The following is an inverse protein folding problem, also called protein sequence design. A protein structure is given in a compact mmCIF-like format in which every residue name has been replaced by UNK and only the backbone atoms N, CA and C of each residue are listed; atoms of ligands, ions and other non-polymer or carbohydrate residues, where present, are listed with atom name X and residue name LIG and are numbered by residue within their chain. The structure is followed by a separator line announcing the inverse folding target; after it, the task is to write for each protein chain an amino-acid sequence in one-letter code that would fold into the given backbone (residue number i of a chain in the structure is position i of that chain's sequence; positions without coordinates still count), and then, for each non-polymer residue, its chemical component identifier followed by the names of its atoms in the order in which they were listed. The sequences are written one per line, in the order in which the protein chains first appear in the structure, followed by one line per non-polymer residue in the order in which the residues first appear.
data_IF_720996578053
#
_entry.id   IF_720996578053
#
_cell.length_a   1.000
_cell.length_b   1.000
_cell.length_c   1.000
_cell.angle_alpha   90.00
_cell.angle_beta   90.00
_cell.angle_gamma   90.00
#
_symmetry.space_group_name_H-M   'P 1'
#
loop_
_entity.id
_entity.type
_entity.pdbx_description
1 polymer ?
#
# COMPACT_ATOMS: atom_id res chain seq x y z
N UNK A 1 14.58 33.90 1.93
CA UNK A 1 14.60 33.23 3.62
C UNK A 1 14.38 32.24 3.92
N UNK A 2 15.24 31.16 3.61
CA UNK A 2 16.29 30.60 4.96
C UNK A 2 17.68 30.22 4.34
N UNK A 3 18.60 29.97 5.71
CA UNK A 3 20.03 30.23 5.12
C UNK A 3 20.45 29.04 4.59
N UNK A 4 21.75 28.69 3.56
CA UNK A 4 22.54 27.37 3.19
C UNK A 4 23.66 27.16 4.58
N UNK A 5 23.82 25.68 4.60
CA UNK A 5 24.14 25.44 5.26
C UNK A 5 26.12 25.39 4.75
N UNK A 6 27.06 25.34 5.97
CA UNK A 6 28.51 25.78 5.48
C UNK A 6 28.95 23.88 5.88
N UNK A 7 29.70 23.81 5.21
CA UNK A 7 30.65 22.52 4.92
C UNK A 7 31.66 22.83 6.31
N UNK A 8 32.56 21.70 6.82
CA UNK A 8 33.39 21.51 7.77
C UNK A 8 35.41 21.76 7.75
N UNK A 9 35.61 22.39 8.43
CA UNK A 9 36.76 22.74 8.45
C UNK A 9 37.78 21.16 8.93
N UNK A 10 38.28 21.39 7.58
CA UNK A 10 39.69 20.38 7.73
C UNK A 10 41.01 20.98 8.93
N UNK A 11 41.81 20.23 9.73
CA UNK A 11 42.60 20.78 10.88
C UNK A 11 43.94 20.18 9.79
N UNK A 12 45.19 21.08 9.93
CA UNK A 12 46.44 20.41 9.09
C UNK A 12 47.09 19.52 9.53
N UNK A 13 47.68 18.44 8.89
CA UNK A 13 48.64 17.29 9.17
C UNK A 13 50.07 18.02 9.67
N UNK A 14 51.05 17.33 10.20
CA UNK A 14 52.48 17.84 10.64
C UNK A 14 53.36 17.19 9.85
N UNK A 15 54.21 17.89 9.20
CA UNK A 15 55.22 17.73 8.83
C UNK A 15 56.47 17.03 9.33
N UNK A 16 57.02 16.16 8.69
CA UNK A 16 58.47 15.23 9.10
C UNK A 16 59.81 15.81 9.26
N UNK A 17 60.72 16.00 9.93
CA UNK A 17 61.77 16.43 10.21
C UNK A 17 63.22 15.73 9.31
N UNK A 18 63.99 16.77 8.54
CA UNK A 18 64.91 16.31 7.43
C UNK A 18 65.76 16.00 8.42
N UNK A 19 66.90 15.38 7.37
CA UNK A 19 68.18 15.04 8.09
C UNK A 19 69.27 15.92 7.27
N UNK A 20 70.30 16.27 7.35
CA UNK A 20 71.72 16.28 6.48
C UNK A 20 72.54 17.29 7.96
N UNK A 21 73.74 16.66 8.27
CA UNK A 21 75.13 16.57 7.97
C UNK A 21 76.15 17.94 8.31
N UNK A 22 77.91 18.12 8.91
CA UNK A 22 78.18 18.66 9.40
C UNK A 22 79.17 19.71 8.54
N UNK A 23 79.34 20.69 9.17
CA UNK A 23 80.55 21.45 8.72
C UNK A 23 81.31 22.08 9.95
N UNK A 24 82.60 21.67 9.64
CA UNK A 24 84.12 21.74 10.11
C UNK A 24 83.89 23.40 10.75
N UNK A 25 84.78 24.02 11.93
CA UNK A 25 85.03 25.03 12.22
C UNK A 25 85.85 25.07 13.54
N UNK A 26 87.31 25.12 13.19
CA UNK A 26 88.77 25.28 14.44
C UNK A 26 88.65 25.99 15.33
N UNK A 27 89.38 26.06 16.74
CA UNK A 27 89.75 27.40 16.94
C UNK A 27 91.53 26.97 17.38
N UNK A 28 92.61 27.59 16.37
CA UNK A 28 93.76 27.85 17.07
C UNK A 28 94.07 28.20 18.81
N UNK A 29 94.49 27.60 18.86
CA UNK A 29 95.65 28.03 20.36
C UNK A 29 96.84 27.80 19.72
N UNK A 30 97.68 28.95 19.98
CA UNK A 30 99.62 29.13 19.86
C UNK A 30 100.02 28.59 20.92
N UNK A 31 101.09 28.09 20.29
CA UNK A 31 102.37 27.38 21.18
C UNK A 31 103.20 28.43 22.34
N UNK A 32 103.48 27.17 23.29
CA UNK A 32 104.59 27.45 24.19
C UNK A 32 105.15 26.49 24.22
N UNK A 33 106.76 26.42 23.81
CA UNK A 33 107.49 24.97 24.20
C UNK A 33 108.12 24.55 25.09
N UNK A 34 108.60 23.65 25.46
CA UNK A 34 110.17 22.80 26.28
C UNK A 34 110.37 22.09 26.32
N UNK A 35 111.50 21.72 25.55
CA UNK A 35 112.12 20.25 24.95
C UNK A 35 112.05 18.94 25.92
N UNK A 36 112.38 17.88 25.74
CA UNK A 36 112.87 16.73 26.68
C UNK A 36 112.31 15.83 26.56
N UNK A 37 113.57 14.97 25.17
CA UNK A 37 113.51 13.41 25.31
C UNK A 37 114.78 12.62 26.10
N UNK A 38 114.58 11.84 26.26
CA UNK A 38 113.56 10.58 25.89
C UNK A 38 113.65 8.94 27.03
N UNK A 39 112.59 8.47 27.08
CA UNK A 39 112.82 7.03 27.77
C UNK A 39 112.26 6.00 27.11
N UNK A 40 112.63 4.58 26.05
CA UNK A 40 111.50 4.00 25.49
C UNK A 40 110.46 3.10 26.22
N UNK A 41 110.55 2.54 27.02
CA UNK A 41 109.99 1.36 27.88
C UNK A 41 108.94 2.07 28.62
N UNK A 42 108.87 3.20 28.85
CA UNK A 42 108.14 3.54 29.96
C UNK A 42 106.31 4.02 29.13
N UNK A 43 106.24 4.12 27.89
CA UNK A 43 105.17 4.85 27.02
C UNK A 43 104.50 3.93 26.81
N UNK A 44 104.64 2.14 26.47
CA UNK A 44 104.05 1.72 25.76
C UNK A 44 102.84 0.91 27.19
N UNK A 45 103.37 0.84 28.00
CA UNK A 45 102.62 0.64 29.42
C UNK A 45 101.85 1.98 29.44
N UNK A 46 101.97 2.84 29.80
CA UNK A 46 101.13 4.32 29.82
C UNK A 46 100.12 4.14 28.93
N UNK A 47 100.63 3.74 27.39
CA UNK A 47 99.80 4.53 27.03
C UNK A 47 98.47 2.69 26.66
N UNK A 48 98.50 2.04 26.89
CA UNK A 48 98.24 0.32 26.93
C UNK A 48 97.44 0.84 28.43
N UNK A 49 97.34 1.16 29.44
CA UNK A 49 96.55 1.83 30.68
C UNK A 49 95.65 2.49 30.77
N UNK A 50 96.24 3.74 29.68
CA UNK A 50 95.21 5.13 29.23
C UNK A 50 94.09 4.70 28.55
N UNK A 51 94.44 3.48 27.96
CA UNK A 51 93.29 3.25 26.39
C UNK A 51 92.30 2.44 27.35
N UNK A 52 92.54 1.15 28.38
CA UNK A 52 92.04 0.31 29.06
C UNK A 52 91.25 1.42 29.79
N UNK A 53 91.46 2.35 30.71
CA UNK A 53 90.82 3.46 31.26
C UNK A 53 89.99 3.88 30.32
N UNK A 54 90.23 4.34 29.57
CA UNK A 54 88.96 5.74 28.25
C UNK A 54 88.33 4.32 27.98
N UNK A 55 88.65 3.08 27.72
CA UNK A 55 87.64 2.04 26.80
C UNK A 55 86.71 1.49 28.20
N UNK A 56 86.80 1.34 29.45
CA UNK A 56 86.16 1.05 30.54
C UNK A 56 85.40 2.08 30.76
N UNK A 57 85.89 3.71 30.82
CA UNK A 57 84.95 4.67 31.06
C UNK A 57 84.00 4.61 30.14
N UNK A 58 84.06 4.46 28.80
CA UNK A 58 82.95 4.97 27.20
C UNK A 58 82.14 3.17 27.95
N UNK A 59 83.17 2.04 27.99
CA UNK A 59 81.80 0.73 28.35
C UNK A 59 81.12 1.46 29.38
N UNK A 60 81.38 2.02 30.73
CA UNK A 60 80.50 2.12 31.94
C UNK A 60 79.58 3.11 31.44
N UNK A 61 80.37 4.27 30.67
CA UNK A 61 79.02 5.62 30.72
C UNK A 61 78.02 4.54 29.57
N UNK A 62 78.56 4.13 28.42
CA UNK A 62 77.34 2.89 27.40
C UNK A 62 76.41 2.65 28.39
N UNK A 63 76.76 1.50 28.96
CA UNK A 63 75.76 0.69 29.79
C UNK A 63 75.22 1.46 30.85
N UNK A 64 75.17 2.88 31.30
CA UNK A 64 74.65 3.69 32.25
C UNK A 64 73.72 4.27 31.45
N UNK A 65 74.06 4.55 30.30
CA UNK A 65 73.30 5.15 29.48
C UNK A 65 71.89 4.30 29.00
N UNK A 66 72.44 3.10 28.57
CA UNK A 66 71.78 2.02 27.82
C UNK A 66 70.64 1.76 29.50
N UNK A 67 71.09 1.47 30.68
CA UNK A 67 70.54 1.06 31.22
C UNK A 67 69.28 1.90 31.74
N UNK A 68 69.77 3.59 31.92
CA UNK A 68 68.78 4.58 31.63
C UNK A 68 67.58 4.47 30.93
N UNK A 69 68.18 4.34 29.36
CA UNK A 69 66.95 4.35 28.37
C UNK A 69 65.75 3.49 28.84
N UNK A 70 66.44 1.95 29.19
CA UNK A 70 65.58 0.65 29.33
C UNK A 70 64.49 1.30 30.69
N UNK A 71 65.24 1.65 31.56
CA UNK A 71 64.31 2.45 32.66
C UNK A 71 63.17 3.16 31.99
N UNK A 72 63.70 4.05 31.34
CA UNK A 72 62.30 5.08 30.71
C UNK A 72 61.61 4.27 29.97
N UNK A 73 62.12 3.62 28.96
CA UNK A 73 61.04 2.40 28.22
C UNK A 73 60.10 2.38 29.22
N UNK A 74 60.72 0.91 30.23
CA UNK A 74 60.31 0.31 31.07
C UNK A 74 58.73 1.48 31.44
N UNK A 75 58.63 2.59 32.26
CA UNK A 75 58.33 3.24 32.31
C UNK A 75 57.02 3.45 31.90
N UNK A 76 57.44 4.13 30.44
CA UNK A 76 56.58 4.40 29.33
C UNK A 76 55.39 3.21 28.97
N UNK A 77 56.10 1.77 29.28
CA UNK A 77 55.17 0.56 28.97
C UNK A 77 54.07 0.30 29.78
N UNK A 78 54.62 0.60 31.26
CA UNK A 78 54.13 0.40 32.58
C UNK A 78 52.94 1.31 32.58
N UNK A 79 53.30 2.80 32.45
CA UNK A 79 51.90 3.82 31.90
C UNK A 79 50.70 2.95 31.48
N UNK A 80 51.62 3.32 30.00
CA UNK A 80 51.04 2.22 28.97
C UNK A 80 49.38 1.25 28.86
N UNK A 81 50.29 0.40 30.01
CA UNK A 81 49.67 -1.20 30.05
C UNK A 81 48.54 -0.29 31.39
N UNK A 82 48.64 0.65 32.07
CA UNK A 82 47.76 1.24 32.99
C UNK A 82 46.56 1.89 32.89
N UNK A 83 46.87 2.98 31.64
CA UNK A 83 45.79 3.36 30.89
C UNK A 83 44.80 2.16 30.50
N UNK A 84 45.45 1.08 29.28
CA UNK A 84 44.65 0.26 28.63
C UNK A 84 44.00 -0.31 29.69
N UNK A 85 44.52 -1.12 30.59
CA UNK A 85 43.58 -1.63 31.92
C UNK A 85 42.60 -0.41 32.37
N UNK A 86 42.59 0.79 32.43
CA UNK A 86 41.45 1.47 32.74
C UNK A 86 40.68 1.76 31.87
N UNK A 87 40.90 1.39 30.12
CA UNK A 87 39.87 1.73 29.17
C UNK A 87 39.22 0.49 29.46
N UNK A 88 39.92 -0.82 29.62
CA UNK A 88 39.39 -2.03 29.09
C UNK A 88 38.01 -2.52 30.75
N UNK A 89 38.59 -1.18 31.35
CA UNK A 89 37.81 -1.09 32.98
C UNK A 89 36.50 -0.52 32.31
N UNK A 90 36.35 0.40 32.06
CA UNK A 90 35.54 1.64 30.80
C UNK A 90 34.88 0.83 30.24
N UNK A 91 35.37 0.32 29.66
CA UNK A 91 34.28 -0.78 28.23
C UNK A 91 33.23 -1.92 29.09
N UNK A 92 33.94 -2.15 30.00
CA UNK A 92 33.59 -3.51 30.29
C UNK A 92 32.17 -2.84 31.62
N UNK A 93 32.41 -2.02 32.04
CA UNK A 93 31.19 -1.09 32.61
C UNK A 93 30.36 -1.01 31.50
N UNK A 94 30.30 -0.38 30.41
CA UNK A 94 29.30 0.55 29.54
C UNK A 94 28.59 -0.69 28.70
N UNK A 95 29.45 -2.22 28.52
CA UNK A 95 28.85 -3.23 28.15
C UNK A 95 27.94 -3.82 28.94
N UNK A 96 28.01 -4.16 30.32
CA UNK A 96 27.06 -4.24 31.25
C UNK A 96 26.03 -3.49 31.55
N UNK A 97 26.00 -2.40 31.64
CA UNK A 97 24.95 -1.54 31.32
C UNK A 97 24.03 -1.89 30.12
N UNK A 98 24.77 -1.59 28.48
CA UNK A 98 23.91 -2.42 27.61
C UNK A 98 23.37 -3.66 27.81
N UNK A 99 23.89 -4.34 27.82
CA UNK A 99 23.66 -5.66 28.63
C UNK A 99 22.06 -6.07 29.36
N UNK A 100 21.93 -5.19 30.47
CA UNK A 100 21.32 -4.76 31.27
C UNK A 100 19.75 -4.19 30.70
N UNK A 101 20.23 -3.03 30.07
CA UNK A 101 19.14 -2.36 29.55
C UNK A 101 18.81 -3.22 27.98
N UNK A 102 19.26 -3.89 27.37
CA UNK A 102 18.82 -4.93 26.36
C UNK A 102 17.80 -6.37 27.20
N UNK A 103 18.51 -6.62 28.61
CA UNK A 103 17.34 -7.57 29.19
C UNK A 103 16.12 -7.06 29.32
N UNK A 104 15.84 -5.72 29.62
CA UNK A 104 14.59 -4.74 30.42
C UNK A 104 13.70 -4.63 28.91
N UNK A 105 14.44 -4.45 27.83
CA UNK A 105 13.48 -4.36 26.65
C UNK A 105 13.29 -5.67 25.77
N UNK A 106 13.84 -6.57 26.17
CA UNK A 106 13.10 -7.86 25.64
C UNK A 106 12.21 -8.44 26.53
N UNK A 107 12.09 -7.76 27.73
CA UNK A 107 10.92 -8.27 28.76
C UNK A 107 9.79 -7.69 28.58
N UNK A 108 9.80 -6.34 28.37
CA UNK A 108 8.87 -5.56 27.60
C UNK A 108 8.11 -5.69 26.34
N UNK A 109 9.07 -6.42 25.30
CA UNK A 109 8.29 -7.19 24.19
C UNK A 109 8.04 -8.21 24.62
N UNK A 110 8.52 -9.12 25.80
CA UNK A 110 7.71 -10.29 26.20
C UNK A 110 6.06 -9.71 26.94
N UNK A 111 5.98 -8.47 27.53
CA UNK A 111 4.99 -8.35 28.26
C UNK A 111 3.84 -7.74 26.84
N UNK A 112 4.64 -7.36 26.04
CA UNK A 112 3.68 -6.51 25.13
C UNK A 112 3.12 -7.42 24.21
N UNK A 113 4.02 -8.55 23.92
CA UNK A 113 3.21 -9.50 23.18
C UNK A 113 1.42 -10.26 23.58
N UNK A 114 1.92 -10.65 24.70
CA UNK A 114 1.47 -10.82 26.42
C UNK A 114 -0.11 -9.92 25.88
N UNK A 115 -0.12 -8.98 26.17
CA UNK A 115 -0.94 -7.68 25.88
C UNK A 115 -1.76 -8.11 24.59
N UNK A 116 -0.70 -8.02 23.31
CA UNK A 116 -1.51 -8.18 22.00
C UNK A 116 -2.51 -9.58 21.65
N UNK A 117 -1.97 -10.64 22.40
CA UNK A 117 -2.36 -11.75 22.42
C UNK A 117 -3.95 -11.92 23.45
N UNK A 118 -3.80 -11.13 24.51
CA UNK A 118 -5.11 -10.94 25.16
C UNK A 118 -6.54 -10.14 24.13
N UNK A 119 -5.75 -8.97 23.96
CA UNK A 119 -6.40 -7.96 22.93
C UNK A 119 -6.96 -8.66 21.83
N UNK A 120 -6.50 -9.61 21.29
CA UNK A 120 -6.70 -10.34 20.13
C UNK A 120 -8.22 -11.41 20.85
N UNK A 121 -7.82 -11.57 21.53
CA UNK A 121 -8.34 -12.88 21.89
C UNK A 121 -9.97 -12.19 22.71
N UNK A 122 -9.75 -11.01 23.26
CA UNK A 122 -11.17 -10.20 23.47
C UNK A 122 -11.49 -9.59 21.96
N UNK A 123 -11.02 -9.15 21.20
CA UNK A 123 -11.82 -8.71 19.97
C UNK A 123 -12.48 -9.92 18.70
N UNK A 124 -11.80 -11.07 19.32
CA UNK A 124 -12.77 -11.99 18.59
C UNK A 124 -14.08 -12.39 19.55
N UNK A 125 -13.79 -12.28 20.99
CA UNK A 125 -15.07 -12.77 21.82
C UNK A 125 -16.31 -11.78 21.57
N UNK A 126 -16.02 -10.70 21.31
CA UNK A 126 -16.90 -8.99 21.16
C UNK A 126 -16.97 -9.18 20.08
N UNK A 127 -16.61 -9.85 18.35
CA UNK A 127 -17.20 -9.64 17.66
C UNK A 127 -18.43 -11.10 17.53
N UNK A 128 -17.58 -12.28 17.79
CA UNK A 128 -18.91 -13.79 18.14
C UNK A 128 -20.24 -12.96 19.17
N UNK A 129 -19.97 -12.20 20.16
CA UNK A 129 -20.71 -11.48 21.05
C UNK A 129 -22.12 -10.72 20.07
N UNK A 130 -21.39 -9.53 18.93
CA UNK A 130 -21.84 -8.77 18.28
C UNK A 130 -22.62 -9.56 17.07
N UNK A 131 -22.47 -10.75 16.60
CA UNK A 131 -22.99 -11.46 15.52
C UNK A 131 -23.63 -12.24 16.19
N UNK A 132 -24.13 -13.21 17.81
CA UNK A 132 -24.93 -13.73 18.03
C UNK A 132 -26.07 -12.69 18.28
N UNK A 133 -26.06 -11.33 18.73
CA UNK A 133 -26.83 -10.19 18.80
C UNK A 133 -27.73 -10.17 17.80
N UNK A 134 -27.36 -9.54 16.63
CA UNK A 134 -27.22 -9.76 15.28
C UNK A 134 -28.23 -11.08 14.64
N UNK A 135 -27.69 -12.10 14.59
CA UNK A 135 -28.75 -13.42 14.67
C UNK A 135 -30.18 -13.70 15.23
N UNK A 136 -29.76 -13.34 16.61
CA UNK A 136 -31.10 -12.87 17.56
C UNK A 136 -31.90 -11.66 16.95
N UNK A 137 -31.74 -10.82 16.88
CA UNK A 137 -32.49 -9.85 16.08
C UNK A 137 -33.21 -10.24 14.79
N UNK A 138 -32.58 -11.02 13.98
CA UNK A 138 -33.12 -10.67 12.52
C UNK A 138 -34.11 -12.39 12.84
N UNK A 139 -34.35 -13.04 13.81
CA UNK A 139 -34.82 -14.34 14.03
C UNK A 139 -36.25 -14.40 14.33
N UNK A 140 -36.32 -12.81 15.00
CA UNK A 140 -38.17 -12.54 15.35
C UNK A 140 -38.98 -11.30 14.88
N UNK A 141 -38.40 -11.39 13.59
CA UNK A 141 -38.89 -10.31 12.73
C UNK A 141 -40.03 -10.62 12.26
N UNK A 142 -41.42 -10.23 12.01
CA UNK A 142 -42.77 -10.62 10.79
C UNK A 142 -42.56 -9.34 10.05
N UNK A 143 -42.44 -10.08 9.11
CA UNK A 143 -42.76 -9.31 7.51
C UNK A 143 -43.88 -9.17 7.43
N UNK A 144 -44.32 -7.81 7.46
CA UNK A 144 -45.57 -7.14 6.67
C UNK A 144 -45.78 -6.83 5.26
N UNK A 145 -46.29 -7.65 4.04
CA UNK A 145 -45.95 -7.06 2.74
C UNK A 145 -47.54 -5.80 2.55
N UNK A 146 -47.69 -5.22 1.67
CA UNK A 146 -48.35 -4.56 1.50
C UNK A 146 -49.27 -3.44 1.80
N UNK A 147 -48.85 -2.83 2.64
CA UNK A 147 -49.65 -1.58 3.24
C UNK A 147 -48.94 -0.60 2.51
N UNK A 148 -49.92 0.17 2.47
CA UNK A 148 -50.02 1.73 0.92
C UNK A 148 -48.90 2.38 2.20
N UNK A 149 -48.23 2.95 1.69
CA UNK A 149 -47.73 4.47 2.31
C UNK A 149 -48.05 5.59 2.28
N UNK A 150 -48.88 6.08 2.60
CA UNK A 150 -49.52 7.24 2.53
C UNK A 150 -48.49 8.33 3.33
N UNK A 151 -48.11 9.39 2.99
CA UNK A 151 -47.46 9.88 3.15
C UNK A 151 -48.28 11.35 4.33
N UNK A 152 -49.31 11.38 4.50
CA UNK A 152 -50.60 11.77 5.73
C UNK A 152 -49.90 11.23 7.28
N UNK A 153 -49.69 9.97 7.40
CA UNK A 153 -49.79 8.94 8.68
C UNK A 153 -48.42 8.81 8.33
N UNK A 154 -47.47 9.44 8.45
CA UNK A 154 -45.65 8.89 8.69
C UNK A 154 -45.85 7.66 9.54
N UNK A 155 -45.48 6.79 8.71
CA UNK A 155 -44.72 5.51 9.67
C UNK A 155 -44.03 5.65 10.81
N UNK A 156 -45.14 5.74 11.57
CA UNK A 156 -44.86 5.39 13.41
C UNK A 156 -45.32 4.14 13.33
N UNK A 157 -44.32 3.40 14.41
CA UNK A 157 -44.42 2.37 15.25
C UNK A 157 -46.35 2.31 15.88
N UNK A 158 -46.84 3.17 16.02
CA UNK A 158 -48.38 3.36 16.15
C UNK A 158 -49.17 3.41 14.84
N UNK A 159 -48.79 3.88 14.21
CA UNK A 159 -50.11 3.28 12.75
C UNK A 159 -50.03 1.64 12.31
N UNK A 160 -48.67 1.20 12.48
CA UNK A 160 -48.57 -0.06 12.39
C UNK A 160 -48.80 -0.87 13.40
N UNK A 161 -49.00 -0.41 14.63
CA UNK A 161 -49.62 -1.25 15.57
C UNK A 161 -51.17 -1.31 15.92
N UNK A 162 -51.62 0.35 15.15
CA UNK A 162 -52.88 -0.41 15.13
C UNK A 162 -53.64 -1.06 14.15
N UNK A 163 -53.15 -1.30 13.22
CA UNK A 163 -53.34 -1.58 11.97
C UNK A 163 -52.82 -3.42 12.51
N UNK A 164 -52.29 -3.92 12.36
CA UNK A 164 -51.84 -5.42 13.28
C UNK A 164 -52.80 -5.54 14.62
N UNK A 165 -53.54 -4.67 15.46
CA UNK A 165 -54.24 -4.87 16.38
C UNK A 165 -56.01 -5.02 15.43
N UNK A 166 -56.53 -4.24 14.91
CA UNK A 166 -57.13 -4.96 13.65
C UNK A 166 -57.23 -5.85 13.05
N UNK A 167 -56.02 -5.90 12.17
CA UNK A 167 -56.06 -7.43 11.34
C UNK A 167 -55.50 -8.50 12.11
N UNK A 168 -55.45 -8.69 13.14
CA UNK A 168 -55.31 -9.95 13.80
C UNK A 168 -56.46 -10.01 15.07
N UNK A 169 -57.14 -9.03 15.26
CA UNK A 169 -58.67 -8.90 16.51
C UNK A 169 -57.81 -8.84 17.93
N UNK A 170 -56.53 -8.14 17.74
CA UNK A 170 -56.28 -8.20 18.88
C UNK A 170 -56.80 -7.36 20.05
N UNK A 171 -56.74 -7.63 21.44
CA UNK A 171 -57.59 -6.65 22.55
C UNK A 171 -57.02 -5.44 23.02
N UNK A 172 -55.50 -5.38 22.50
CA UNK A 172 -55.02 -4.02 22.66
C UNK A 172 -53.58 -3.77 21.67
N UNK A 173 -52.93 -2.66 21.54
CA UNK A 173 -52.47 -2.52 20.58
C UNK A 173 -50.77 -2.89 20.90
N UNK A 174 -50.48 -3.59 20.11
CA UNK A 174 -48.64 -4.31 20.12
C UNK A 174 -47.89 -3.10 19.83
N UNK A 175 -46.94 -3.63 21.23
CA UNK A 175 -45.64 -2.30 20.99
C UNK A 175 -44.65 -3.03 20.04
N UNK A 176 -44.59 -1.47 18.79
CA UNK A 176 -43.53 -1.70 18.01
C UNK A 176 -42.41 -1.48 17.95
N UNK A 177 -40.92 -1.84 18.38
CA UNK A 177 -39.84 -0.85 18.20
C UNK A 177 -39.09 -0.89 16.63
N UNK A 178 -38.69 -0.06 16.86
CA UNK A 178 -38.10 0.59 15.19
C UNK A 178 -36.40 0.35 15.15
N UNK A 179 -36.60 -1.00 14.51
CA UNK A 179 -34.96 -1.64 14.58
C UNK A 179 -34.15 -0.99 13.59
N UNK A 180 -33.23 0.01 13.75
CA UNK A 180 -32.44 0.47 12.50
C UNK A 180 -31.66 -0.42 11.56
N UNK A 181 -31.85 -0.54 10.30
CA UNK A 181 -31.31 -1.66 10.01
C UNK A 181 -29.80 -0.95 8.92
N UNK A 182 -28.77 -1.01 8.93
CA UNK A 182 -27.91 -0.82 8.48
C UNK A 182 -27.26 -1.88 7.71
N UNK A 183 -27.18 -2.02 6.83
CA UNK A 183 -26.10 -2.51 5.93
C UNK A 183 -25.70 -2.06 4.19
N UNK A 184 -24.85 -1.54 3.43
CA UNK A 184 -25.03 -1.59 2.29
C UNK A 184 -22.91 -1.95 1.67
N UNK A 185 -22.97 -2.59 0.61
CA UNK A 185 -21.69 -2.16 -0.32
C UNK A 185 -21.84 -2.81 -1.91
N UNK A 186 -21.40 -2.42 -2.90
CA UNK A 186 -20.56 -2.46 -3.92
C UNK A 186 -20.21 -2.89 -5.02
N UNK A 187 -19.62 -2.30 -6.17
CA UNK A 187 -19.02 -2.84 -7.46
C UNK A 187 -17.40 -2.60 -8.01
N UNK A 188 -17.87 -3.69 -9.05
CA UNK A 188 -16.50 -3.52 -10.26
C UNK A 188 -16.73 -4.88 -11.23
N UNK A 189 -16.47 -4.49 -12.54
CA UNK A 189 -15.58 -3.92 -13.42
C UNK A 189 -16.07 -3.07 -14.59
N UNK A 190 -15.23 -2.14 -14.81
CA UNK A 190 -15.29 -0.55 -15.56
C UNK A 190 -16.11 -0.16 -15.70
N UNK A 191 -17.53 -1.02 -15.01
CA UNK A 191 -18.93 -0.34 -14.63
C UNK A 191 -18.89 1.18 -14.55
N UNK A 192 -17.95 2.08 -13.50
CA UNK A 192 -18.01 3.20 -13.06
C UNK A 192 -17.51 4.69 -14.03
N UNK A 193 -16.76 3.79 -15.14
CA UNK A 193 -16.96 4.67 -16.58
C UNK A 193 -18.26 4.90 -17.26
N UNK A 194 -18.45 3.82 -17.10
CA UNK A 194 -19.81 4.03 -17.97
C UNK A 194 -20.92 4.69 -17.26
N UNK A 195 -21.00 4.50 -15.89
CA UNK A 195 -21.76 5.40 -15.03
C UNK A 195 -21.35 6.90 -14.97
N UNK A 196 -20.17 7.44 -15.34
CA UNK A 196 -19.88 8.91 -15.64
C UNK A 196 -20.47 9.51 -17.08
N UNK A 197 -19.96 8.62 -17.79
CA UNK A 197 -20.17 8.56 -19.80
C UNK A 197 -21.52 8.17 -19.90
N UNK A 198 -22.34 7.48 -19.32
CA UNK A 198 -23.78 7.26 -19.79
C UNK A 198 -24.59 8.58 -19.37
N UNK A 199 -24.81 9.23 -17.99
CA UNK A 199 -25.55 10.04 -17.56
C UNK A 199 -25.41 11.30 -18.30
N UNK A 200 -23.54 11.59 -18.73
CA UNK A 200 -23.38 12.94 -19.60
C UNK A 200 -24.47 12.71 -21.24
N UNK A 201 -24.18 11.87 -21.60
CA UNK A 201 -24.96 11.63 -22.51
C UNK A 201 -26.20 11.95 -22.70
N UNK A 202 -26.72 11.26 -21.58
CA UNK A 202 -28.31 11.47 -21.82
C UNK A 202 -29.17 12.68 -21.04
N UNK A 203 -28.03 13.79 -20.47
CA UNK A 203 -28.42 14.86 -20.14
C UNK A 203 -27.54 15.78 -21.44
N UNK A 204 -27.09 15.19 -22.46
CA UNK A 204 -26.76 16.43 -23.72
C UNK A 204 -24.97 17.24 -23.33
N UNK A 205 -24.49 16.68 -22.17
CA UNK A 205 -23.39 17.16 -21.76
C UNK A 205 -23.17 17.80 -20.83
N UNK A 206 -24.55 18.09 -20.09
CA UNK A 206 -24.74 18.67 -18.87
C UNK A 206 -23.94 17.96 -17.74
N UNK A 207 -22.69 18.78 -17.18
CA UNK A 207 -22.44 17.73 -15.75
C UNK A 207 -23.03 18.17 -14.70
N UNK A 208 -24.15 18.45 -14.73
CA UNK A 208 -24.66 18.99 -12.73
C UNK A 208 -24.74 17.93 -11.80
N UNK A 209 -25.48 17.16 -12.86
CA UNK A 209 -25.24 15.24 -11.91
C UNK A 209 -24.12 14.32 -11.75
N UNK A 210 -22.86 14.98 -12.46
CA UNK A 210 -21.47 14.32 -12.44
C UNK A 210 -20.93 14.96 -11.17
N UNK A 211 -20.88 16.37 -10.68
CA UNK A 211 -20.57 17.28 -10.39
C UNK A 211 -21.22 17.20 -8.86
N UNK A 212 -22.73 16.25 -8.40
CA UNK A 212 -23.04 16.96 -7.10
C UNK A 212 -23.44 15.94 -6.76
N UNK A 213 -23.84 14.16 -7.71
CA UNK A 213 -24.29 13.05 -7.33
C UNK A 213 -23.13 12.28 -7.11
N UNK A 214 -23.14 11.15 -6.26
CA UNK A 214 -22.18 10.34 -6.55
C UNK A 214 -22.46 8.95 -8.01
N UNK A 215 -21.86 8.52 -7.85
CA UNK A 215 -22.27 7.98 -9.12
C UNK A 215 -23.03 6.29 -9.03
N UNK A 216 -22.82 6.24 -7.77
CA UNK A 216 -23.92 4.80 -7.65
C UNK A 216 -25.29 5.25 -7.00
N UNK A 217 -25.83 6.82 -6.78
CA UNK A 217 -26.83 7.74 -6.42
C UNK A 217 -27.20 7.78 -8.24
N UNK A 218 -26.35 8.25 -9.00
CA UNK A 218 -26.88 7.92 -10.11
C UNK A 218 -27.35 7.20 -11.31
N UNK A 219 -26.36 6.15 -11.31
CA UNK A 219 -26.76 4.95 -12.28
C UNK A 219 -26.63 3.82 -10.97
N UNK A 220 -27.52 3.59 -10.16
CA UNK A 220 -27.61 2.51 -9.06
C UNK A 220 -27.49 1.00 -9.60
N UNK A 221 -27.00 0.26 -8.37
CA UNK A 221 -26.92 -1.09 -8.67
C UNK A 221 -28.31 -1.91 -8.40
N UNK A 222 -28.76 -2.51 -9.56
CA UNK A 222 -30.00 -3.61 -9.71
C UNK A 222 -29.89 -4.56 -8.22
N UNK A 223 -28.85 -4.98 -7.86
CA UNK A 223 -28.41 -6.00 -6.82
C UNK A 223 -28.38 -5.38 -5.22
N UNK A 224 -28.46 -4.47 -5.53
CA UNK A 224 -28.49 -3.00 -4.11
C UNK A 224 -30.15 -3.18 -3.71
N UNK A 225 -30.38 -3.78 -2.52
CA UNK A 225 -31.98 -3.38 -1.92
C UNK A 225 -31.96 -1.90 -1.77
N UNK A 226 -31.49 -0.58 -2.08
CA UNK A 226 -31.93 0.49 -1.83
C UNK A 226 -32.81 1.60 -3.12
N UNK A 227 -33.17 0.01 -4.43
CA UNK A 227 -34.22 0.21 -5.09
C UNK A 227 -35.38 1.04 -4.82
N UNK A 228 -35.70 0.62 -3.72
CA UNK A 228 -36.62 1.43 -2.83
C UNK A 228 -36.59 2.73 -2.10
N UNK A 229 -35.25 2.43 -1.90
CA UNK A 229 -35.09 3.91 -1.37
C UNK A 229 -34.35 5.15 -2.20
N UNK A 230 -34.42 4.53 -3.53
CA UNK A 230 -33.82 5.93 -4.65
C UNK A 230 -34.83 6.16 -5.55
N UNK A 231 -36.29 6.16 -4.62
CA UNK A 231 -37.35 6.37 -5.70
C UNK A 231 -37.30 6.23 -6.89
N UNK A 232 -36.74 5.08 -7.32
CA UNK A 232 -36.28 4.80 -9.14
C UNK A 232 -37.61 4.61 -10.10
N UNK A 233 -38.82 4.62 -9.65
CA UNK A 233 -40.14 4.53 -9.97
C UNK A 233 -40.68 5.88 -9.92
N UNK A 234 -40.21 6.80 -9.36
CA UNK A 234 -40.39 8.58 -9.65
C UNK A 234 -39.01 9.26 -10.79
N UNK A 235 -38.48 8.42 -10.98
CA UNK A 235 -37.26 8.70 -11.99
C UNK A 235 -37.62 8.79 -13.29
N UNK A 236 -38.04 9.72 -13.96
CA UNK A 236 -38.33 9.82 -15.75
C UNK A 236 -37.43 9.12 -16.33
N UNK A 237 -38.08 8.40 -17.34
CA UNK A 237 -37.64 7.33 -18.62
C UNK A 237 -37.06 8.01 -19.39
N UNK A 238 -36.18 7.58 -20.06
CA UNK A 238 -35.43 6.45 -19.55
C UNK A 238 -34.63 6.34 -18.24
N UNK A 239 -34.85 4.77 -17.59
CA UNK A 239 -33.61 4.96 -16.58
C UNK A 239 -32.19 4.51 -16.58
N UNK A 240 -31.52 4.99 -16.17
CA UNK A 240 -30.45 4.40 -16.10
C UNK A 240 -29.94 3.27 -14.65
N UNK A 241 -29.97 2.29 -14.92
CA UNK A 241 -29.41 1.35 -14.29
C UNK A 241 -28.13 0.87 -14.81
N UNK A 242 -26.82 -0.30 -13.50
CA UNK A 242 -25.78 -0.51 -13.26
C UNK A 242 -26.22 -2.09 -13.10
N UNK A 243 -25.58 -3.31 -13.47
CA UNK A 243 -25.39 -4.79 -12.33
C UNK A 243 -24.21 -5.30 -12.64
N UNK A 244 -23.83 -6.31 -12.04
CA UNK A 244 -23.07 -7.32 -12.02
C UNK A 244 -23.73 -8.82 -12.26
N UNK A 245 -24.67 -9.05 -12.41
CA UNK A 245 -25.63 -10.06 -12.60
C UNK A 245 -25.29 -10.49 -14.01
N UNK A 246 -25.01 -12.14 -14.38
CA UNK A 246 -25.16 -12.80 -15.16
C UNK A 246 -26.10 -12.58 -16.09
N UNK A 247 -26.58 -13.04 -17.36
CA UNK A 247 -28.12 -12.79 -18.41
C UNK A 247 -28.53 -13.74 -17.43
N UNK A 248 -28.69 -14.54 -16.87
CA UNK A 248 -29.37 -15.97 -16.60
C UNK A 248 -30.18 -15.13 -15.47
N UNK A 249 -29.66 -14.31 -14.29
CA UNK A 249 -29.76 -13.65 -13.18
C UNK A 249 -30.73 -12.52 -13.17
N UNK A 250 -30.98 -11.81 -14.83
CA UNK A 250 -32.08 -10.54 -14.60
C UNK A 250 -33.23 -11.35 -14.48
N UNK A 251 -33.84 -10.73 -13.54
CA UNK A 251 -35.46 -10.52 -13.19
C UNK A 251 -36.27 -10.85 -15.00
N UNK A 252 -37.57 -11.47 -14.15
CA UNK A 252 -38.15 -11.74 -15.98
C UNK A 252 -38.60 -10.62 -16.68
N UNK A 253 -38.91 -9.05 -16.18
CA UNK A 253 -39.17 -8.04 -16.36
C UNK A 253 -38.15 -7.74 -17.15
N UNK A 254 -36.79 -7.75 -17.38
CA UNK A 254 -35.93 -7.59 -17.97
C UNK A 254 -36.39 -8.35 -19.53
N UNK A 255 -36.63 -9.45 -19.75
CA UNK A 255 -36.67 -9.92 -21.08
C UNK A 255 -38.38 -9.17 -21.63
N UNK A 256 -39.43 -8.80 -20.67
CA UNK A 256 -40.53 -8.35 -21.26
C UNK A 256 -40.10 -6.54 -21.92
N UNK A 257 -39.37 -6.06 -20.98
CA UNK A 257 -39.05 -4.80 -20.77
C UNK A 257 -38.33 -4.45 -22.37
N UNK A 258 -36.99 -5.18 -22.23
CA UNK A 258 -36.09 -5.32 -23.50
C UNK A 258 -35.01 -3.86 -23.31
N UNK A 259 -34.89 -3.36 -22.27
CA UNK A 259 -34.12 -2.70 -22.10
C UNK A 259 -32.84 -2.73 -22.96
N UNK A 260 -32.29 -1.60 -23.78
CA UNK A 260 -30.77 -1.31 -24.20
C UNK A 260 -29.76 -1.56 -22.99
N UNK A 261 -29.13 -2.64 -23.44
CA UNK A 261 -27.73 -3.08 -22.62
C UNK A 261 -26.48 -2.35 -23.37
N UNK A 262 -25.54 -1.77 -22.28
CA UNK A 262 -24.23 -1.77 -22.77
C UNK A 262 -23.18 -2.74 -22.11
N UNK A 263 -22.45 -3.21 -22.34
CA UNK A 263 -21.67 -4.88 -21.95
C UNK A 263 -20.32 -4.19 -21.60
N UNK A 264 -19.78 -4.50 -20.69
CA UNK A 264 -18.29 -3.27 -20.57
C UNK A 264 -17.50 -4.89 -20.31
N UNK A 265 -16.74 -5.34 -21.47
CA UNK A 265 -15.55 -6.02 -21.25
C UNK A 265 -14.74 -5.84 -20.70
N UNK A 266 -13.03 -6.69 -20.23
CA UNK A 266 -11.94 -6.62 -20.13
C UNK A 266 -11.06 -7.39 -20.42
N UNK A 267 -10.09 -7.50 -20.36
CA UNK A 267 -8.68 -8.76 -20.12
C UNK A 267 -8.96 -9.18 -18.67
N UNK A 268 -9.29 -10.60 -18.58
CA UNK A 268 -9.96 -11.01 -17.35
C UNK A 268 -8.19 -11.26 -16.27
N UNK A 269 -7.04 -11.01 -16.96
CA UNK A 269 -5.58 -10.70 -16.14
C UNK A 269 -6.00 -9.82 -15.47
N UNK A 270 -6.03 -8.70 -16.32
CA UNK A 270 -6.43 -7.33 -15.69
C UNK A 270 -7.40 -6.86 -14.33
N UNK A 271 -8.89 -7.79 -14.77
CA UNK A 271 -10.03 -7.82 -14.05
C UNK A 271 -9.86 -8.36 -12.88
N UNK A 272 -8.77 -9.77 -12.85
CA UNK A 272 -8.05 -10.30 -12.06
C UNK A 272 -7.23 -9.46 -10.63
N UNK A 273 -6.23 -8.81 -11.16
CA UNK A 273 -5.59 -7.93 -10.34
C UNK A 273 -6.42 -6.39 -10.29
N UNK A 274 -7.22 -5.73 -10.73
CA UNK A 274 -8.29 -5.07 -10.01
C UNK A 274 -8.83 -5.97 -9.07
N UNK A 275 -9.47 -6.63 -9.18
CA UNK A 275 -10.26 -7.35 -8.05
C UNK A 275 -9.08 -7.73 -7.31
N UNK A 276 -8.15 -8.46 -6.63
CA UNK A 276 -7.33 -8.50 -6.01
C UNK A 276 -6.99 -6.96 -5.11
N UNK A 277 -7.20 -6.41 -5.59
CA UNK A 277 -6.79 -4.62 -4.75
C UNK A 277 -7.94 -4.30 -4.04
N UNK A 278 -9.19 -4.30 -4.68
CA UNK A 278 -10.17 -4.12 -4.33
C UNK A 278 -11.17 -5.01 -3.41
N UNK A 279 -10.49 -6.16 -3.10
CA UNK A 279 -11.10 -7.33 -1.80
C UNK A 279 -10.14 -6.67 -0.83
N UNK A 280 -8.47 -6.09 -0.86
CA UNK A 280 -7.87 -5.90 -0.14
C UNK A 280 -8.60 -4.57 0.86
N UNK A 281 -8.86 -3.60 -0.18
CA UNK A 281 -9.03 -1.95 0.97
C UNK A 281 -10.38 -2.30 1.20
N UNK A 282 -11.08 -3.49 1.44
CA UNK A 282 -12.51 -3.37 1.68
C UNK A 282 -12.88 -4.50 2.57
N UNK A 283 -14.34 -3.91 3.30
CA UNK A 283 -14.23 -4.26 4.95
C UNK A 283 -15.24 -5.90 4.79
N UNK A 284 -16.30 -5.56 3.75
CA UNK A 284 -17.35 -6.52 3.55
C UNK A 284 -17.07 -7.83 2.62
N UNK A 285 -15.83 -7.89 2.14
CA UNK A 285 -15.41 -8.98 1.22
C UNK A 285 -14.57 -10.04 1.89
N UNK A 286 -14.67 -11.13 1.67
CA UNK A 286 -13.54 -11.75 2.25
C UNK A 286 -12.22 -11.38 2.17
N UNK A 287 -11.08 -11.34 2.62
CA UNK A 287 -9.67 -10.90 2.26
C UNK A 287 -9.34 -11.95 1.14
N UNK A 288 -8.40 -11.22 0.50
CA UNK A 288 -7.78 -11.84 -0.74
C UNK A 288 -6.73 -12.93 -0.38
N UNK A 289 -6.01 -12.65 0.91
CA UNK A 289 -5.08 -13.72 0.96
C UNK A 289 -3.63 -13.41 0.14
N UNK A 290 -2.93 -14.30 0.07
CA UNK A 290 -1.90 -14.58 -0.70
C UNK A 290 -2.37 -14.09 -2.10
N UNK A 291 -1.60 -13.73 -3.31
CA UNK A 291 -1.90 -13.17 -4.76
C UNK A 291 -2.59 -14.78 -5.41
N UNK A 292 -1.20 -15.53 -5.28
CA UNK A 292 -1.24 -17.21 -5.72
C UNK A 292 -2.97 -17.58 -4.93
N UNK A 293 -3.11 -17.96 -4.26
CA UNK A 293 -4.40 -18.30 -3.54
C UNK A 293 -5.66 -17.74 -3.72
N UNK A 294 -5.29 -16.57 -3.91
CA UNK A 294 -6.39 -15.46 -4.85
C UNK A 294 -6.52 -15.76 -6.25
N UNK A 295 -5.40 -16.27 -7.52
CA UNK A 295 -5.77 -16.24 -8.47
C UNK A 295 -6.54 -17.93 -8.82
N UNK A 296 -6.07 -18.49 -8.00
CA UNK A 296 -6.53 -19.97 -8.43
C UNK A 296 -8.64 -19.41 -7.63
N UNK A 297 -9.08 -19.13 -6.91
CA UNK A 297 -10.23 -18.28 -6.29
C UNK A 297 -10.78 -17.95 -7.53
N UNK A 298 -10.47 -16.73 -8.02
CA UNK A 298 -10.46 -15.83 -9.44
C UNK A 298 -10.82 -16.80 -10.60
N UNK A 299 -9.78 -17.93 -10.95
CA UNK A 299 -10.36 -18.79 -11.69
C UNK A 299 -11.59 -19.84 -11.93
N UNK A 300 -11.37 -20.74 -10.74
CA UNK A 300 -12.28 -21.22 -10.68
C UNK A 300 -13.64 -20.51 -9.92
N UNK A 301 -13.98 -19.28 -10.15
CA UNK A 301 -15.14 -18.75 -9.89
C UNK A 301 -15.73 -18.65 -8.66
N UNK A 302 -14.73 -18.55 -7.41
CA UNK A 302 -14.64 -18.57 -6.00
C UNK A 302 -14.58 -17.07 -5.56
N UNK A 303 -15.42 -16.23 -6.89
CA UNK A 303 -15.34 -14.57 -6.20
C UNK A 303 -16.37 -13.97 -6.09
N UNK A 304 -16.97 -13.09 -5.60
CA UNK A 304 -18.25 -12.07 -5.97
C UNK A 304 -18.63 -11.99 -7.20
N UNK A 305 -19.39 -12.58 -7.57
CA UNK A 305 -20.36 -12.58 -9.06
C UNK A 305 -19.87 -13.61 -10.01
N UNK A 306 -19.20 -14.71 -9.44
CA UNK A 306 -18.84 -16.17 -9.65
C UNK A 306 -17.83 -16.15 -10.64
N UNK A 307 -17.78 -17.00 -11.83
CA UNK A 307 -16.62 -17.04 -12.82
C UNK A 307 -17.02 -15.83 -13.79
N UNK A 308 -16.01 -14.74 -14.17
CA UNK A 308 -15.73 -14.18 -15.18
C UNK A 308 -15.96 -14.37 -16.78
N UNK A 309 -15.27 -15.95 -16.83
CA UNK A 309 -15.79 -16.73 -18.12
C UNK A 309 -17.29 -16.88 -18.17
N UNK A 310 -17.90 -17.02 -17.28
CA UNK A 310 -19.49 -17.58 -17.48
C UNK A 310 -20.42 -16.31 -17.46
N UNK A 311 -19.92 -15.16 -16.47
CA UNK A 311 -20.48 -14.04 -17.36
C UNK A 311 -20.22 -13.94 -18.63
N UNK A 312 -19.00 -13.41 -18.96
CA UNK A 312 -18.73 -13.37 -20.44
C UNK A 312 -19.52 -14.26 -21.09
N UNK A 313 -19.61 -15.40 -21.19
CA UNK A 313 -20.30 -16.26 -22.14
C UNK A 313 -21.87 -16.04 -22.10
N UNK A 314 -22.22 -16.03 -20.98
CA UNK A 314 -23.67 -15.51 -20.42
C UNK A 314 -24.38 -14.76 -21.17
N UNK A 315 -23.74 -13.48 -21.45
CA UNK A 315 -23.85 -12.08 -22.10
C UNK A 315 -23.63 -12.39 -23.31
N UNK A 316 -22.34 -12.83 -23.79
CA UNK A 316 -22.28 -13.28 -25.53
C UNK A 316 -23.42 -14.59 -26.14
N UNK A 317 -23.70 -15.21 -25.25
CA UNK A 317 -25.10 -15.98 -25.44
C UNK A 317 -26.38 -15.85 -25.32
N UNK A 318 -26.74 -14.29 -25.02
CA UNK A 318 -27.98 -13.73 -24.89
C UNK A 318 -28.69 -13.92 -26.14
N UNK A 319 -29.94 -14.51 -26.27
CA UNK A 319 -30.77 -14.26 -27.11
C UNK A 319 -31.09 -13.18 -27.49
N UNK A 320 -31.19 -11.72 -27.23
CA UNK A 320 -31.74 -10.77 -28.08
C UNK A 320 -30.24 -9.65 -27.83
N UNK A 321 -29.32 -9.89 -29.27
CA UNK A 321 -28.09 -9.32 -29.27
C UNK A 321 -28.20 -8.58 -29.82
N UNK A 322 -28.99 -7.89 -30.74
CA UNK A 322 -29.52 -6.51 -31.34
C UNK A 322 -29.65 -5.25 -30.19
N UNK A 323 -29.79 -5.57 -29.26
CA UNK A 323 -30.06 -4.71 -27.63
C UNK A 323 -29.12 -4.20 -26.99
N UNK A 324 -28.00 -5.13 -27.45
CA UNK A 324 -26.62 -5.68 -26.52
C UNK A 324 -25.51 -4.37 -27.62
N UNK A 325 -24.82 -3.40 -26.69
CA UNK A 325 -23.95 -2.64 -27.39
C UNK A 325 -22.92 -3.47 -25.91
N UNK A 326 -21.98 -4.46 -26.93
CA UNK A 326 -20.24 -5.00 -26.61
C UNK A 326 -19.61 -3.38 -26.43
N UNK A 327 -18.72 -3.32 -25.90
CA UNK A 327 -17.14 -2.56 -25.47
C UNK A 327 -16.28 -2.94 -24.59
N UNK A 328 -15.20 -3.17 -24.91
CA UNK A 328 -14.00 -3.43 -24.07
C UNK A 328 -13.55 -1.95 -23.79
N UNK A 329 -12.57 -2.10 -22.46
CA UNK A 329 -12.10 -1.31 -21.89
C UNK A 329 -10.48 -1.00 -22.40
N UNK A 330 -10.32 -1.70 -22.86
CA UNK A 330 -9.06 -1.75 -24.22
C UNK A 330 -9.84 -0.44 -25.12
N UNK A 331 -10.89 -0.67 -26.11
CA UNK A 331 -11.49 -0.22 -26.50
C UNK A 331 -11.23 1.58 -26.26
N UNK A 332 -11.77 1.35 -25.38
CA UNK A 332 -12.31 3.02 -24.24
C UNK A 332 -10.74 3.55 -24.05
N UNK A 333 -9.92 3.20 -23.68
CA UNK A 333 -8.35 3.71 -23.38
C UNK A 333 -7.99 4.26 -24.58
N UNK A 334 -8.39 3.22 -25.69
CA UNK A 334 -7.60 3.61 -26.97
C UNK A 334 -8.08 4.93 -27.41
N UNK A 335 -9.19 4.97 -28.03
CA UNK A 335 -10.02 6.31 -28.18
C UNK A 335 -11.38 6.37 -27.65
N UNK A 336 -11.42 6.91 -26.74
CA UNK A 336 -12.85 7.50 -25.88
C UNK A 336 -13.50 8.52 -26.31
N UNK A 337 -13.53 8.81 -27.19
CA UNK A 337 -14.17 9.90 -28.46
C UNK A 337 -14.80 8.86 -29.08
N UNK A 338 -14.73 8.25 -30.03
CA UNK A 338 -14.57 7.26 -30.69
C UNK A 338 -16.15 6.41 -30.15
N UNK A 339 -15.47 5.90 -28.78
CA UNK A 339 -16.45 4.89 -27.99
C UNK A 339 -17.69 5.90 -27.17
N UNK A 340 -17.14 7.11 -27.01
CA UNK A 340 -18.63 7.80 -26.62
C UNK A 340 -19.27 7.74 -27.62
N UNK A 341 -18.70 8.41 -28.58
CA UNK A 341 -19.82 8.50 -30.22
C UNK A 341 -20.69 7.04 -30.54
N UNK A 342 -20.00 6.11 -30.17
CA UNK A 342 -20.42 5.13 -30.18
C UNK A 342 -21.58 4.60 -29.46
N UNK A 343 -21.41 4.98 -28.29
CA UNK A 343 -22.28 4.60 -26.98
C UNK A 343 -23.47 5.75 -27.28
N UNK A 344 -23.75 7.07 -27.50
CA UNK A 344 -23.89 8.16 -28.10
C UNK A 344 -24.87 7.60 -29.09
N UNK A 345 -24.67 7.15 -30.24
CA UNK A 345 -25.44 6.50 -31.67
C UNK A 345 -25.82 5.20 -30.97
N UNK A 346 -26.04 4.81 -29.87
CA UNK A 346 -26.28 3.05 -29.94
C UNK A 346 -27.58 3.77 -29.02
N UNK A 347 -27.26 4.72 -27.85
CA UNK A 347 -28.42 5.33 -27.63
C UNK A 347 -29.31 6.29 -27.67
N UNK A 348 -29.14 6.29 -28.52
CA UNK A 348 -29.88 7.38 -30.21
C UNK A 348 -30.12 8.78 -29.34
N UNK A 349 -29.01 8.92 -29.00
CA UNK A 349 -28.58 10.26 -28.71
C UNK A 349 -27.67 11.42 -29.50
N UNK A 350 -27.88 12.20 -30.30
CA UNK A 350 -27.28 12.63 -31.39
C UNK A 350 -26.40 13.78 -30.06
N UNK A 351 -25.45 13.88 -30.45
CA UNK A 351 -24.60 14.73 -29.77
C UNK A 351 -23.52 15.46 -30.86
N UNK A 352 -23.18 16.98 -30.53
CA UNK A 352 -22.38 17.53 -31.56
C UNK A 352 -20.82 16.77 -31.01
N UNK A 353 -19.90 17.33 -32.11
CA UNK A 353 -18.80 17.00 -32.01
C UNK A 353 -18.31 17.59 -30.50
N UNK A 354 -18.35 18.57 -30.49
CA UNK A 354 -17.67 19.48 -29.33
C UNK A 354 -18.32 18.98 -27.93
N UNK A 355 -19.56 18.60 -27.89
CA UNK A 355 -20.15 18.22 -26.87
C UNK A 355 -19.37 16.49 -26.29
N UNK A 356 -19.23 15.60 -27.15
CA UNK A 356 -18.35 14.85 -27.41
C UNK A 356 -17.10 14.59 -26.81
N UNK A 357 -16.24 15.65 -27.70
CA UNK A 357 -14.97 15.89 -26.77
C UNK A 357 -14.95 16.79 -25.42
N UNK A 358 -16.05 17.09 -24.80
CA UNK A 358 -15.97 17.70 -23.42
C UNK A 358 -16.31 16.15 -22.22
N UNK A 359 -17.27 15.63 -22.97
CA UNK A 359 -17.61 14.18 -22.73
C UNK A 359 -16.58 13.11 -22.64
N UNK A 360 -15.71 13.21 -23.37
CA UNK A 360 -14.50 12.35 -23.43
C UNK A 360 -12.99 12.84 -22.38
N UNK A 361 -13.01 14.64 -22.30
CA UNK A 361 -11.93 14.90 -21.51
C UNK A 361 -12.68 14.89 -20.42
N UNK A 362 -13.63 15.26 -20.20
CA UNK A 362 -14.43 14.74 -18.46
C UNK A 362 -14.25 13.03 -17.85
N UNK A 363 -14.33 12.61 -19.19
CA UNK A 363 -14.31 11.02 -18.40
C UNK A 363 -12.70 10.30 -18.42
N UNK A 364 -12.06 11.16 -19.14
CA UNK A 364 -10.33 10.76 -18.80
C UNK A 364 -10.67 10.12 -16.78
N UNK A 365 -9.61 9.02 -16.65
CA UNK A 365 -9.11 8.68 -16.26
C UNK A 365 -8.71 9.71 -15.04
N UNK A 366 -7.81 10.81 -15.26
CA UNK A 366 -7.08 11.69 -14.38
C UNK A 366 -8.09 12.77 -13.60
N UNK A 367 -9.11 12.71 -14.56
CA UNK A 367 -10.55 13.72 -14.50
C UNK A 367 -10.88 12.93 -13.36
N UNK A 368 -11.61 12.27 -13.08
CA UNK A 368 -12.62 11.22 -12.40
C UNK A 368 -12.14 10.76 -10.73
N UNK A 369 -10.40 10.54 -11.10
CA UNK A 369 -9.80 10.19 -9.98
C UNK A 369 -10.12 11.38 -9.34
N UNK A 370 -9.99 12.66 -9.54
CA UNK A 370 -9.89 13.85 -9.05
C UNK A 370 -11.83 14.29 -8.25
N UNK A 371 -12.45 13.84 -9.49
CA UNK A 371 -13.89 13.92 -8.96
C UNK A 371 -14.37 13.09 -7.76
N UNK A 372 -14.68 13.21 -6.56
CA UNK A 372 -15.11 13.19 -5.16
C UNK A 372 -16.76 12.43 -5.40
N UNK A 373 -17.45 12.48 -6.21
CA UNK A 373 -18.41 12.03 -6.88
C UNK A 373 -18.29 10.63 -7.66
N UNK A 374 -17.41 10.35 -8.05
CA UNK A 374 -16.84 9.33 -9.36
C UNK A 374 -15.91 8.34 -8.33
N UNK A 375 -14.79 9.08 -7.32
CA UNK A 375 -13.53 8.14 -7.18
C UNK A 375 -14.06 7.33 -5.79
N UNK A 376 -15.48 7.40 -5.21
CA UNK A 376 -15.59 6.37 -4.33
C UNK A 376 -14.87 7.03 -2.68
N UNK A 377 -14.67 8.34 -2.85
CA UNK A 377 -13.69 8.74 -1.75
C UNK A 377 -15.00 9.29 -0.76
N UNK A 378 -16.32 9.48 -1.03
CA UNK A 378 -17.04 9.94 -0.15
C UNK A 378 -17.66 8.49 0.74
N UNK A 379 -17.11 7.59 0.10
CA UNK A 379 -17.77 6.45 0.51
C UNK A 379 -16.85 6.43 2.27
N UNK A 380 -17.53 5.80 3.66
CA UNK A 380 -16.86 5.69 4.62
C UNK A 380 -15.90 4.46 4.71
N UNK A 381 -14.92 5.07 5.52
CA UNK A 381 -13.07 4.20 5.46
C UNK A 381 -13.55 2.84 6.04
N UNK A 382 -14.73 2.72 6.92
CA UNK A 382 -14.90 1.74 7.20
C UNK A 382 -15.57 0.17 6.26
N UNK A 383 -16.17 1.00 5.52
CA UNK A 383 -16.11 0.13 4.08
C UNK A 383 -15.11 0.09 3.05
N UNK A 384 -14.84 1.07 2.68
CA UNK A 384 -13.66 1.20 1.57
C UNK A 384 -12.17 2.09 2.15
N UNK A 385 -11.46 1.26 2.47
CA UNK A 385 -9.93 1.99 3.07
C UNK A 385 -9.80 2.21 1.95
N UNK A 386 -9.25 3.71 1.26
CA UNK A 386 -8.69 3.84 0.06
C UNK A 386 -7.66 4.29 0.61
N UNK A 387 -6.81 4.13 1.69
CA UNK A 387 -5.22 4.11 2.16
C UNK A 387 -4.72 2.90 1.63
N UNK A 388 -5.33 2.12 1.88
CA UNK A 388 -4.73 0.09 1.10
C UNK A 388 -4.58 0.32 -0.73
N UNK A 389 -5.87 1.10 -1.10
CA UNK A 389 -5.79 0.75 -2.39
C UNK A 389 -6.80 2.29 -2.88
N UNK A 390 -6.33 2.94 -3.75
CA UNK A 390 -7.94 3.77 -4.01
C UNK A 390 -8.59 3.01 -5.05
N UNK A 391 -10.29 3.18 -4.95
CA UNK A 391 -10.68 2.48 -5.84
C UNK A 391 -10.42 2.96 -7.25
N UNK A 392 -10.06 3.99 -7.88
CA UNK A 392 -9.42 4.56 -8.97
C UNK A 392 -8.29 4.21 -8.82
N UNK A 393 -7.85 3.18 -9.27
CA UNK A 393 -6.52 2.96 -9.37
C UNK A 393 -5.53 3.10 -10.19
N UNK A 394 -5.40 2.89 -11.01
CA UNK A 394 -4.17 2.87 -12.45
C UNK A 394 -4.82 3.27 -13.26
N UNK A 395 -6.54 2.86 -14.04
CA UNK A 395 -6.78 3.29 -15.11
C UNK A 395 -6.35 2.79 -16.54
N UNK A 396 -5.43 2.06 -16.50
CA UNK A 396 -4.70 1.58 -17.48
C UNK A 396 -4.79 0.25 -18.16
N UNK A 397 -4.65 -0.45 -19.27
CA UNK A 397 -4.73 -1.70 -19.85
C UNK A 397 -3.33 -2.67 -19.61
N UNK A 398 -3.12 -3.84 -19.19
CA UNK A 398 -1.80 -4.87 -19.22
C UNK A 398 -0.97 -4.34 -17.81
N UNK A 399 -1.76 -3.83 -17.15
CA UNK A 399 -1.30 -3.82 -15.09
C UNK A 399 -0.76 -5.31 -14.85
N UNK A 400 -1.67 -6.14 -15.36
CA UNK A 400 -1.23 -7.89 -14.76
C UNK A 400 0.05 -8.06 -15.22
N UNK A 401 1.02 -7.37 -16.00
CA UNK A 401 1.80 -7.63 -16.14
C UNK A 401 3.45 -7.56 -15.33
N UNK A 402 2.80 -6.65 -14.38
CA UNK A 402 3.26 -6.36 -13.01
C UNK A 402 3.21 -6.57 -12.17
N UNK A 403 2.14 -7.65 -11.97
CA UNK A 403 1.74 -8.17 -10.54
C UNK A 403 2.17 -9.51 -10.85
N UNK A 404 1.27 -10.89 -11.90
CA UNK A 404 1.47 -11.97 -11.98
C UNK A 404 2.94 -12.04 -12.64
N UNK A 405 3.68 -13.11 -12.03
CA UNK A 405 4.85 -13.80 -11.85
C UNK A 405 4.49 -14.28 -13.93
N UNK A 406 5.47 -14.77 -14.12
CA UNK A 406 5.49 -15.30 -15.59
C UNK A 406 4.75 -16.64 -15.06
N UNK A 407 4.93 -17.91 -14.75
CA UNK A 407 4.08 -18.90 -14.31
C UNK A 407 2.63 -19.05 -14.21
N UNK A 408 2.21 -17.52 -13.52
CA UNK A 408 1.02 -17.25 -13.24
C UNK A 408 0.30 -16.89 -14.34
N UNK A 409 0.60 -16.19 -15.06
CA UNK A 409 0.39 -15.47 -16.19
C UNK A 409 -0.05 -16.54 -17.49
N UNK A 410 1.06 -17.74 -17.23
CA UNK A 410 1.13 -18.81 -18.51
C UNK A 410 -0.34 -19.94 -17.91
N UNK A 411 -0.25 -20.26 -16.71
CA UNK A 411 -1.46 -20.91 -16.09
C UNK A 411 -2.79 -20.58 -16.36
N UNK A 412 -2.84 -19.17 -15.89
CA UNK A 412 -3.84 -18.01 -16.19
C UNK A 412 -4.40 -18.20 -17.89
N UNK A 413 -3.56 -18.21 -18.52
CA UNK A 413 -3.59 -18.64 -20.22
C UNK A 413 -3.73 -19.96 -20.57
N UNK A 414 -3.56 -20.75 -19.89
CA UNK A 414 -4.05 -22.35 -20.46
C UNK A 414 -5.30 -22.31 -20.17
N UNK A 415 -5.87 -21.99 -18.80
CA UNK A 415 -7.21 -21.93 -18.21
C UNK A 415 -7.81 -20.74 -19.12
N UNK A 416 -7.54 -19.82 -19.72
CA UNK A 416 -7.92 -18.87 -20.65
C UNK A 416 -8.72 -19.50 -21.50
N UNK A 417 -7.74 -20.12 -22.81
CA UNK A 417 -7.93 -20.61 -23.67
C UNK A 417 -8.38 -21.80 -23.34
N UNK A 418 -8.73 -22.96 -22.67
CA UNK A 418 -9.76 -24.07 -22.54
C UNK A 418 -10.79 -23.44 -21.68
N UNK A 419 -11.31 -22.51 -21.26
CA UNK A 419 -12.22 -21.97 -20.52
C UNK A 419 -13.35 -20.83 -22.00
N UNK A 420 -12.30 -20.65 -22.94
CA UNK A 420 -12.97 -19.75 -23.92
C UNK A 420 -12.74 -20.05 -24.98
N UNK A 421 -12.30 -21.49 -25.72
CA UNK A 421 -11.85 -22.25 -26.88
C UNK A 421 -13.55 -22.28 -27.73
N UNK A 422 -14.89 -22.20 -27.13
CA UNK A 422 -15.91 -22.59 -27.89
C UNK A 422 -16.86 -21.27 -28.13
N UNK A 423 -15.65 -19.60 -27.59
CA UNK A 423 -16.36 -18.28 -27.86
C UNK A 423 -16.16 -17.72 -28.98
N UNK A 424 -17.01 -17.60 -29.81
CA UNK A 424 -16.78 -16.87 -31.57
C UNK A 424 -16.88 -15.62 -31.63
N UNK A 425 -15.68 -15.10 -30.53
CA UNK A 425 -15.84 -13.46 -30.33
C UNK A 425 -14.49 -12.94 -30.04
N UNK A 426 -13.92 -12.13 -31.03
CA UNK A 426 -12.96 -11.23 -31.03
C UNK A 426 -12.44 -10.12 -29.92
N UNK A 427 -11.92 -10.30 -28.93
CA UNK A 427 -11.78 -9.63 -27.69
C UNK A 427 -10.59 -8.54 -28.42
N UNK A 428 -10.36 -7.34 -27.24
CA UNK A 428 -9.66 -6.21 -27.84
C UNK A 428 -8.22 -6.56 -27.59
N UNK A 429 -7.87 -7.26 -27.10
CA UNK A 429 -6.86 -8.12 -25.83
C UNK A 429 -6.41 -9.39 -26.65
N UNK A 430 -6.70 -9.63 -27.29
CA UNK A 430 -6.19 -10.79 -28.00
C UNK A 430 -5.16 -11.07 -28.84
#
# INVERSE_FOLDING_TARGET
MPPKAKPPTQQPRPTPPAATAPHSGSPSCSNGAAGGTPCPGFKADLLVAIFKTELQAALTENLSNIKTELRAVKSKLSDSITNIQSDVCALKGTVGEMETSLSSCTDDITTLQAKVAHLSTELIRLDNKCEDLEARSRRNNIRLVGIPEDFSTSSTATAISTLLKEALELQKEPLVDRAHLILQPKPKPGTTWMQEIVPLIMSGGDPASVETLPNWRRVPWMEVDNTCKLNLEQRPSPRILSTHFQYAMMPPSFSEIKPKVIYVMRNPKDVFTSSFHFYGMTSFLVKPGPQSEFLHKFLDGKVMFGSWFDHVKSWLNAEDKDRIMYISYEEMIMDLKDSVARIAQFLEKPLDTEVMEKIADRCLFKNMKQNKMSNYSTVPRVYMDQTKSEFLRKGIAGDWKNQLTVAEAEYFEAVYKDKMKDVKYKFAWD
#
